data_IF_274184334244
#
_entry.id   IF_274184334244
#
_cell.length_a   1.000
_cell.length_b   1.000
_cell.length_c   1.000
_cell.angle_alpha   90.00
_cell.angle_beta   90.00
_cell.angle_gamma   90.00
#
_symmetry.space_group_name_H-M   'P 1'
#
loop_
_entity.id
_entity.type
_entity.pdbx_description
1 polymer ?
#
# COMPACT_ATOMS: atom_id res chain seq x y z
N UNK A 1 -25.15 -10.83 3.86
CA UNK A 1 -24.18 -9.51 3.49
C UNK A 1 -23.23 -9.72 4.35
N UNK A 2 -21.78 -9.87 3.02
CA UNK A 2 -20.54 -9.51 4.02
C UNK A 2 -20.35 -8.42 4.12
N UNK A 3 -20.21 -8.34 5.43
CA UNK A 3 -19.64 -7.02 5.85
C UNK A 3 -18.15 -7.69 5.99
N UNK A 4 -17.47 -6.60 5.10
CA UNK A 4 -16.01 -6.93 4.73
C UNK A 4 -15.85 -5.82 6.04
N UNK A 5 -14.60 -5.54 6.53
CA UNK A 5 -14.36 -5.37 7.82
C UNK A 5 -13.36 -4.02 7.02
N UNK A 6 -12.91 -3.02 7.61
CA UNK A 6 -12.41 -2.10 6.99
C UNK A 6 -11.19 -2.31 6.98
N UNK A 7 -10.35 -3.35 7.44
CA UNK A 7 -9.45 -3.59 7.00
C UNK A 7 -9.20 -4.38 5.47
N UNK A 8 -9.99 -5.37 4.96
CA UNK A 8 -10.15 -6.75 4.33
C UNK A 8 -10.26 -5.31 3.05
N UNK A 9 -11.12 -4.52 3.16
CA UNK A 9 -11.12 -3.24 1.98
C UNK A 9 -10.09 -2.42 1.79
N UNK A 10 -9.20 -1.95 3.04
CA UNK A 10 -8.17 -1.40 2.66
C UNK A 10 -7.08 -2.07 2.01
N UNK A 11 -7.02 -3.13 2.51
CA UNK A 11 -5.89 -4.13 1.64
C UNK A 11 -6.23 -4.52 0.53
N UNK A 12 -7.46 -5.15 0.22
CA UNK A 12 -7.90 -4.98 -1.71
C UNK A 12 -7.51 -3.63 -2.19
N UNK A 13 -8.04 -2.57 -1.93
CA UNK A 13 -7.81 -1.28 -2.46
C UNK A 13 -6.15 -0.93 -3.01
N UNK A 14 -5.50 -1.33 -1.22
CA UNK A 14 -3.63 -1.26 -1.26
C UNK A 14 -3.37 -2.65 -2.33
N UNK A 15 -3.97 -3.85 -2.43
CA UNK A 15 -3.30 -4.72 -3.50
C UNK A 15 -3.32 -4.06 -4.96
N UNK A 16 -4.86 -3.42 -5.34
CA UNK A 16 -5.34 -2.78 -6.18
C UNK A 16 -4.49 -1.55 -6.74
N UNK A 17 -3.26 -1.33 -5.99
CA UNK A 17 -3.22 0.14 -6.38
C UNK A 17 -3.71 1.51 -6.01
N UNK A 18 -4.65 1.87 -5.21
CA UNK A 18 -5.78 2.70 -5.61
C UNK A 18 -5.47 4.04 -4.63
N UNK A 19 -4.60 2.87 -3.50
CA UNK A 19 -3.88 3.69 -2.29
C UNK A 19 -2.47 3.60 -2.05
N UNK A 20 -1.98 4.65 -1.04
CA UNK A 20 -0.43 4.06 -0.41
C UNK A 20 -0.78 3.17 0.34
N UNK A 21 0.80 3.03 0.66
CA UNK A 21 1.03 2.32 2.55
C UNK A 21 0.55 3.20 3.40
N UNK A 22 0.95 4.45 3.43
CA UNK A 22 0.33 5.45 4.30
C UNK A 22 -1.16 5.91 4.35
N UNK A 23 -1.92 5.63 3.13
CA UNK A 23 -2.75 6.46 3.61
C UNK A 23 -3.97 4.77 3.82
N UNK A 24 -3.26 3.60 3.58
CA UNK A 24 -3.86 2.67 4.10
C UNK A 24 -3.33 2.41 5.62
N UNK A 25 -2.45 2.89 6.39
CA UNK A 25 -2.21 2.89 7.86
C UNK A 25 -3.50 4.09 8.29
N UNK A 26 -3.46 5.31 7.72
CA UNK A 26 -4.39 5.91 8.13
C UNK A 26 -5.79 6.06 8.53
N UNK A 27 -6.49 5.36 7.22
CA UNK A 27 -7.72 4.78 7.76
C UNK A 27 -7.91 3.47 8.39
N UNK A 28 -6.69 2.62 8.35
CA UNK A 28 -6.90 1.60 9.80
C UNK A 28 -6.41 2.42 10.72
N UNK A 29 -6.37 3.15 11.24
CA UNK A 29 -5.81 3.96 12.73
C UNK A 29 -4.43 3.67 12.62
N UNK A 30 -3.46 2.80 12.10
CA UNK A 30 -2.34 2.54 12.94
C UNK A 30 -0.91 3.15 12.14
N UNK A 31 0.21 2.54 12.99
CA UNK A 31 1.60 3.39 11.88
C UNK A 31 1.82 3.11 10.88
N UNK A 32 2.40 3.83 10.55
CA UNK A 32 3.39 3.54 8.59
C UNK A 32 4.00 1.87 8.99
N UNK A 33 4.73 2.04 10.08
CA UNK A 33 6.09 1.21 10.49
C UNK A 33 4.64 0.07 10.89
N UNK A 34 3.84 -0.33 11.62
CA UNK A 34 3.00 -1.50 12.22
C UNK A 34 2.35 -1.72 10.54
N UNK A 35 1.56 -1.04 9.67
CA UNK A 35 1.30 -1.23 8.12
C UNK A 35 2.52 -2.03 7.19
N UNK A 36 3.74 -1.46 7.51
CA UNK A 36 4.56 -2.30 6.73
C UNK A 36 5.17 -4.01 7.31
N UNK A 37 4.80 -3.93 8.61
CA UNK A 37 5.04 -4.87 9.39
C UNK A 37 3.64 -5.85 9.12
N UNK A 38 2.32 -5.52 8.94
CA UNK A 38 1.15 -6.14 8.55
C UNK A 38 1.39 -6.79 7.55
N UNK A 39 1.69 -6.16 6.44
CA UNK A 39 2.03 -6.43 4.79
C UNK A 39 3.04 -7.28 4.88
N UNK A 40 3.98 -7.69 5.52
CA UNK A 40 5.30 -8.45 5.56
C UNK A 40 5.01 -9.62 5.95
N UNK A 41 3.73 -9.70 6.15
CA UNK A 41 2.97 -11.22 6.80
C UNK A 41 2.01 -12.00 6.01
N UNK A 42 1.57 -10.37 5.04
CA UNK A 42 0.46 -11.21 3.56
C UNK A 42 1.39 -11.20 2.11
N UNK A 43 0.25 -12.30 1.51
CA UNK A 43 1.32 -11.57 0.01
C UNK A 43 1.15 -10.56 -0.77
N UNK A 44 0.92 -9.67 -0.04
CA UNK A 44 0.53 -8.23 -0.87
C UNK A 44 1.67 -7.41 -1.61
N UNK A 45 2.01 -7.69 -2.70
CA UNK A 45 2.59 -6.84 -3.18
C UNK A 45 2.60 -5.47 -3.39
N UNK A 46 3.05 -5.09 -2.55
CA UNK A 46 2.85 -3.15 -2.39
C UNK A 46 4.05 -2.56 -2.82
N UNK A 47 4.46 -2.15 -3.75
CA UNK A 47 5.49 -0.88 -3.82
C UNK A 47 4.80 0.59 -4.01
N UNK A 48 4.78 1.09 -3.06
CA UNK A 48 5.10 2.87 -2.48
C UNK A 48 6.41 3.09 -3.31
N UNK A 49 6.78 3.34 -4.71
CA UNK A 49 7.93 4.06 -5.06
C UNK A 49 7.60 5.20 -4.23
N UNK A 50 8.49 5.41 -4.02
CA UNK A 50 9.00 7.67 -3.76
C UNK A 50 8.80 7.83 -4.86
N UNK A 51 8.18 9.00 -5.04
CA UNK A 51 8.40 9.80 -6.33
C UNK A 51 9.91 10.31 -6.83
N UNK A 52 10.56 10.01 -6.06
CA UNK A 52 11.64 10.25 -6.41
C UNK A 52 12.19 8.77 -7.12
N UNK A 53 12.03 7.69 -6.94
CA UNK A 53 12.42 6.02 -7.64
C UNK A 53 11.91 6.34 -8.81
N UNK A 54 10.40 7.00 -9.59
CA UNK A 54 9.81 6.85 -10.63
C UNK A 54 10.71 7.54 -11.37
N UNK A 55 11.43 8.72 -10.83
CA UNK A 55 12.36 9.34 -11.38
C UNK A 55 13.70 8.31 -12.12
N UNK A 56 14.02 7.39 -11.53
CA UNK A 56 15.01 6.65 -11.55
C UNK A 56 14.56 5.62 -13.05
N UNK A 57 13.55 5.12 -12.63
CA UNK A 57 12.81 4.33 -13.86
C UNK A 57 12.53 5.09 -15.14
N UNK A 58 12.08 6.02 -15.04
CA UNK A 58 11.92 6.77 -16.26
C UNK A 58 12.76 7.12 -16.98
N UNK A 59 13.98 7.08 -16.71
CA UNK A 59 15.13 8.15 -17.29
C UNK A 59 15.57 6.61 -18.29
N UNK A 60 15.18 5.32 -18.78
CA UNK A 60 15.54 4.66 -19.21
C UNK A 60 14.60 5.23 -20.89
N UNK A 61 16.12 6.33 -21.89
CA UNK A 61 15.17 7.05 -22.75
C UNK A 61 16.41 7.96 -22.98
N UNK A 62 17.17 7.93 -23.38
CA UNK A 62 17.64 8.60 -24.02
C UNK A 62 17.61 9.67 -25.40
#
# INVERSE_FOLDING_TARGET
>A
MNSWSIEALTLKMLEEKHITLRQAAEIIGMSLEEMIDLISYTDIRVVDYESSELGKEMNIGR
#
